data_IF_205750941904
#
_entry.id   IF_205750941904
#
_cell.length_a   1.000
_cell.length_b   1.000
_cell.length_c   1.000
_cell.angle_alpha   90.00
_cell.angle_beta   90.00
_cell.angle_gamma   90.00
#
_symmetry.space_group_name_H-M   'P 1'
#
loop_
_entity.id
_entity.type
_entity.pdbx_description
1 polymer ?
#
# COMPACT_ATOMS: atom_id res chain seq x y z
N UNK A 1 -5.07 5.65 -22.21
CA UNK A 1 -3.79 4.70 -22.96
C UNK A 1 -3.00 4.69 -22.51
N UNK A 2 -2.39 3.75 -21.41
CA UNK A 2 -1.15 3.73 -20.78
C UNK A 2 -0.34 2.87 -21.21
N UNK A 3 0.61 3.74 -22.29
CA UNK A 3 1.61 2.62 -22.70
C UNK A 3 2.22 1.33 -21.61
N UNK A 4 1.64 0.25 -21.59
CA UNK A 4 2.24 -0.69 -20.96
C UNK A 4 3.39 -1.32 -22.21
N UNK A 5 4.47 -1.16 -22.17
CA UNK A 5 5.67 -1.00 -22.82
C UNK A 5 5.54 -2.91 -22.34
N UNK A 6 5.58 -3.21 -23.72
CA UNK A 6 5.87 -4.63 -24.06
C UNK A 6 7.59 -5.20 -23.47
N UNK A 7 7.41 -4.99 -22.31
CA UNK A 7 8.88 -5.25 -21.91
C UNK A 7 8.66 -7.14 -22.11
N UNK A 8 9.60 -7.33 -23.15
CA UNK A 8 9.72 -8.79 -23.40
C UNK A 8 10.28 -9.58 -21.73
N UNK A 9 10.37 -11.49 -22.18
CA UNK A 9 10.61 -11.61 -20.71
C UNK A 9 11.65 -11.62 -20.00
N UNK A 10 12.60 -10.32 -19.72
CA UNK A 10 13.75 -10.43 -19.90
C UNK A 10 13.81 -8.78 -19.26
N UNK A 11 13.10 -8.74 -18.02
CA UNK A 11 12.71 -7.36 -16.99
C UNK A 11 14.24 -6.82 -16.47
N UNK A 12 14.88 -5.48 -16.31
CA UNK A 12 15.97 -5.26 -16.24
C UNK A 12 15.46 -4.34 -15.57
N UNK A 13 16.79 -4.31 -13.83
CA UNK A 13 16.27 -3.36 -13.10
C UNK A 13 16.14 -1.80 -13.18
N UNK A 14 16.56 -1.81 -14.38
CA UNK A 14 16.30 -0.21 -15.08
C UNK A 14 14.90 0.11 -15.43
N UNK A 15 13.89 -0.83 -15.72
CA UNK A 15 12.97 -0.49 -15.99
C UNK A 15 11.75 -0.63 -15.31
N UNK A 16 12.22 -0.87 -13.96
CA UNK A 16 11.55 -0.70 -12.59
C UNK A 16 11.27 0.76 -12.68
N UNK A 17 12.46 1.19 -12.32
CA UNK A 17 12.34 3.05 -12.20
C UNK A 17 11.32 3.62 -13.35
N UNK A 18 10.73 2.84 -14.43
CA UNK A 18 10.23 3.45 -15.24
C UNK A 18 8.42 3.01 -15.09
N UNK A 19 7.97 2.37 -14.24
CA UNK A 19 7.07 1.87 -13.81
C UNK A 19 6.36 2.57 -12.99
N UNK A 20 6.37 4.12 -12.66
CA UNK A 20 5.95 5.18 -11.99
C UNK A 20 4.32 4.69 -11.36
N UNK A 21 3.34 4.19 -12.60
CA UNK A 21 2.15 4.12 -12.29
C UNK A 21 1.75 2.87 -11.48
N UNK A 22 2.55 1.42 -12.14
CA UNK A 22 2.33 0.74 -11.54
C UNK A 22 2.77 0.95 -9.38
N UNK A 23 3.73 1.01 -9.45
CA UNK A 23 4.25 2.03 -7.69
C UNK A 23 3.21 2.51 -7.27
N UNK A 24 2.42 4.01 -8.04
CA UNK A 24 1.20 4.28 -7.50
C UNK A 24 0.06 3.82 -7.43
N UNK A 25 -0.28 2.58 -8.32
CA UNK A 25 -1.53 1.06 -8.06
C UNK A 25 -0.55 1.08 -6.50
N UNK A 26 0.02 0.39 -6.32
CA UNK A 26 0.59 -0.55 -5.76
C UNK A 26 0.56 0.33 -4.11
N UNK A 27 1.12 1.61 -4.31
CA UNK A 27 0.82 2.66 -2.78
C UNK A 27 -0.79 2.64 -2.99
N UNK A 28 -1.91 3.13 -3.71
CA UNK A 28 -2.87 2.97 -3.11
C UNK A 28 -3.83 2.05 -2.81
N UNK A 29 -3.22 0.79 -2.94
CA UNK A 29 -4.09 -0.47 -2.79
C UNK A 29 -3.74 -0.67 -1.14
N UNK A 30 -2.09 -0.31 -1.02
CA UNK A 30 -2.04 -0.58 -0.04
C UNK A 30 -2.12 0.55 1.07
N UNK A 31 -3.05 1.68 0.61
CA UNK A 31 -3.23 2.44 1.31
C UNK A 31 -4.61 2.00 1.68
N UNK A 32 -5.68 2.16 0.50
CA UNK A 32 -7.37 1.43 0.32
C UNK A 32 -7.17 0.06 1.56
N UNK A 33 -6.39 -0.67 1.50
CA UNK A 33 -6.34 -2.36 2.31
C UNK A 33 -4.61 -2.70 2.41
N UNK A 34 -4.29 -1.56 3.18
CA UNK A 34 -3.38 -2.17 4.14
C UNK A 34 -3.28 -3.33 4.74
N UNK A 35 -1.89 -4.04 4.35
CA UNK A 35 -1.91 -5.35 5.59
C UNK A 35 -2.09 -5.29 7.01
N UNK A 36 -1.42 -4.03 7.63
CA UNK A 36 -1.35 -3.85 8.89
C UNK A 36 -2.34 -2.76 9.25
N UNK A 37 -3.22 -2.46 10.39
CA UNK A 37 -3.89 -1.49 10.62
C UNK A 37 -3.06 -0.40 11.05
N UNK A 38 -1.59 -0.83 12.20
CA UNK A 38 -0.99 -0.11 12.80
C UNK A 38 0.04 -0.47 13.47
N UNK A 39 1.00 0.09 13.95
CA UNK A 39 2.21 -0.21 14.80
C UNK A 39 2.11 0.04 16.34
N UNK A 40 2.71 -0.87 17.01
CA UNK A 40 2.84 -0.31 18.89
C UNK A 40 4.49 -0.34 18.86
N UNK A 41 4.17 0.65 20.04
CA UNK A 41 5.31 1.51 20.87
C UNK A 41 5.28 1.37 22.34
N UNK A 42 6.09 1.13 22.93
CA UNK A 42 6.29 1.25 24.45
C UNK A 42 7.03 2.44 24.37
N UNK A 43 6.50 3.72 25.17
CA UNK A 43 7.38 5.21 25.17
C UNK A 43 7.97 4.60 26.16
N UNK A 44 9.42 4.96 26.15
CA UNK A 44 10.68 5.35 26.68
C UNK A 44 10.92 5.83 27.88
N UNK A 45 10.09 6.84 27.76
CA UNK A 45 10.20 8.29 28.64
C UNK A 45 9.00 8.92 28.81
N UNK A 46 8.94 9.90 29.60
CA UNK A 46 7.57 10.76 29.53
C UNK A 46 7.19 11.70 28.70
N UNK A 47 6.39 11.73 27.33
CA UNK A 47 6.34 12.42 26.98
C UNK A 47 4.90 12.86 26.52
N UNK A 48 4.88 14.78 26.10
CA UNK A 48 3.91 15.13 25.82
C UNK A 48 3.47 15.15 24.87
N UNK A 49 1.92 14.46 24.08
CA UNK A 49 1.56 14.59 22.62
C UNK A 49 0.40 15.48 22.61
N UNK A 50 0.16 16.21 21.68
CA UNK A 50 -1.30 16.82 21.37
C UNK A 50 -1.63 17.30 23.07
N UNK A 51 -1.14 17.94 23.76
CA UNK A 51 -1.13 17.78 25.15
C UNK A 51 -1.86 16.93 26.42
N UNK A 52 -1.30 15.85 26.17
CA UNK A 52 -1.89 14.64 26.81
C UNK A 52 0.06 14.60 27.44
N UNK A 53 -0.43 14.44 28.72
CA UNK A 53 1.16 13.83 29.19
C UNK A 53 0.57 11.93 29.03
N UNK A 54 1.73 11.71 28.82
CA UNK A 54 1.95 9.88 28.81
C UNK A 54 3.47 9.60 29.28
N UNK A 55 3.23 8.90 30.30
CA UNK A 55 4.39 8.39 31.09
C UNK A 55 5.19 6.91 30.44
N UNK A 56 6.25 6.98 30.57
CA UNK A 56 7.25 6.19 30.71
C UNK A 56 6.14 4.95 30.61
N UNK A 57 6.36 3.73 29.64
CA UNK A 57 5.95 2.56 30.04
C UNK A 57 4.43 2.57 28.92
N UNK A 58 3.68 3.11 28.77
CA UNK A 58 2.67 3.33 28.24
C UNK A 58 2.79 2.90 26.86
N UNK A 59 1.60 1.78 26.52
CA UNK A 59 1.81 1.46 25.13
C UNK A 59 1.05 1.92 24.10
N UNK A 60 1.58 2.59 22.92
CA UNK A 60 1.00 3.24 22.02
C UNK A 60 0.71 2.35 20.74
N UNK A 61 -0.24 2.47 20.56
CA UNK A 61 -1.18 1.86 19.10
C UNK A 61 -1.58 2.79 17.50
N UNK A 62 -0.35 3.18 16.65
CA UNK A 62 0.02 4.09 15.89
C UNK A 62 -1.37 3.12 14.68
N UNK A 63 -2.69 3.69 15.05
CA UNK A 63 -3.01 3.50 13.56
C UNK A 63 -3.22 4.10 11.83
N UNK A 64 -2.88 3.24 11.78
CA UNK A 64 -2.44 3.89 10.07
C UNK A 64 -3.63 4.02 8.94
N UNK A 65 -4.69 3.42 9.31
CA UNK A 65 -6.27 2.86 8.71
C UNK A 65 -6.63 4.16 9.03
N UNK A 66 -6.32 4.87 10.47
CA UNK A 66 -7.37 6.47 10.34
C UNK A 66 -6.98 6.89 9.53
N UNK A 67 -5.65 7.57 9.38
CA UNK A 67 -5.04 8.66 8.40
C UNK A 67 -5.80 8.16 6.80
N UNK A 68 -5.53 6.94 6.51
CA UNK A 68 -5.78 6.66 4.82
C UNK A 68 -6.84 7.03 4.96
N UNK A 69 -8.28 7.18 5.61
CA UNK A 69 -9.35 7.27 5.09
C UNK A 69 -9.88 8.79 5.64
N UNK A 70 -8.74 9.71 6.19
CA UNK A 70 -9.00 10.84 6.57
C UNK A 70 -9.48 12.01 5.27
N UNK A 71 -10.70 12.39 4.97
CA UNK A 71 -11.05 13.73 3.95
C UNK A 71 -9.69 14.83 3.81
N UNK A 72 -9.77 15.50 5.53
CA UNK A 72 -8.35 16.23 5.58
C UNK A 72 -7.04 15.76 4.35
N UNK A 73 -7.16 14.70 4.44
CA UNK A 73 -5.56 14.26 4.07
C UNK A 73 -5.16 13.70 2.44
N UNK A 74 -6.80 13.04 2.58
CA UNK A 74 -6.69 12.25 0.90
C UNK A 74 -8.38 12.71 0.58
N UNK A 75 -8.46 13.45 -1.33
CA UNK A 75 -9.46 13.40 -1.50
C UNK A 75 -10.10 12.33 -1.98
N UNK A 76 -11.22 12.40 -1.80
CA UNK A 76 -12.19 10.85 -2.18
C UNK A 76 -11.27 9.84 -1.56
N UNK A 77 -11.10 9.63 -0.19
CA UNK A 77 -10.66 8.80 -0.13
C UNK A 77 -10.67 7.25 -0.13
N UNK A 78 -12.16 6.99 -0.04
CA UNK A 78 -12.43 5.95 -0.34
C UNK A 78 -12.55 5.20 -2.28
N UNK A 79 -12.06 6.28 -2.73
CA UNK A 79 -11.65 5.61 -3.93
C UNK A 79 -10.04 5.42 -3.98
N UNK A 80 -9.78 4.28 -5.34
CA UNK A 80 -8.89 4.16 -6.01
C UNK A 80 -8.27 4.87 -7.00
N UNK A 81 -7.33 5.74 -6.19
CA UNK A 81 -6.41 6.99 -7.62
C UNK A 81 -5.27 6.84 -7.48
N UNK A 82 -4.86 6.23 -8.29
CA UNK A 82 -3.26 5.75 -8.29
C UNK A 82 -2.46 7.10 -8.59
N UNK A 83 -3.16 8.28 -9.53
CA UNK A 83 -2.82 9.02 -9.90
C UNK A 83 -2.24 10.74 -9.03
N UNK A 84 -3.20 10.18 -7.44
CA UNK A 84 -2.56 11.26 -6.32
C UNK A 84 -1.24 10.91 -5.86
N UNK A 85 -0.22 9.93 -6.31
CA UNK A 85 1.00 9.42 -5.90
C UNK A 85 1.95 9.95 -6.97
N UNK A 86 1.25 10.76 -8.18
CA UNK A 86 2.07 10.77 -9.63
C UNK A 86 1.83 12.38 -9.63
N UNK A 87 0.62 13.04 -9.62
CA UNK A 87 0.16 14.16 -9.70
C UNK A 87 1.16 15.68 -8.97
N UNK A 88 2.51 15.85 -8.86
CA UNK A 88 2.73 17.15 -8.12
C UNK A 88 2.23 18.29 -7.43
N UNK A 89 1.29 18.29 -8.21
CA UNK A 89 0.13 19.56 -7.34
C UNK A 89 -0.16 19.14 -6.42
N UNK A 90 -0.67 17.87 -6.06
CA UNK A 90 -1.26 18.12 -4.47
C UNK A 90 -0.14 17.21 -3.52
N UNK A 91 -0.11 17.60 -2.52
CA UNK A 91 1.20 17.67 -1.52
C UNK A 91 0.17 16.59 -0.58
N UNK A 92 0.55 15.41 -0.47
CA UNK A 92 0.39 14.34 0.53
C UNK A 92 1.01 14.38 1.55
N UNK A 93 1.08 14.60 2.53
CA UNK A 93 1.35 14.89 3.97
C UNK A 93 2.45 13.57 4.16
N UNK A 94 3.75 14.10 4.29
CA UNK A 94 5.06 13.59 4.11
C UNK A 94 4.95 11.95 4.95
N UNK A 95 4.27 11.81 5.98
CA UNK A 95 3.47 11.01 6.92
C UNK A 95 2.18 9.81 6.67
N UNK A 96 1.77 10.61 6.05
CA UNK A 96 -0.21 10.01 5.43
C UNK A 96 0.25 8.44 5.25
N UNK A 97 1.19 8.54 4.09
CA UNK A 97 1.49 6.65 3.50
C UNK A 97 2.71 6.16 4.86
N UNK A 98 2.37 5.64 5.18
CA UNK A 98 3.39 4.62 6.82
C UNK A 98 3.46 3.18 6.79
N UNK A 99 2.56 2.78 5.42
CA UNK A 99 2.44 1.09 5.65
C UNK A 99 3.64 0.17 5.96
N UNK A 100 4.49 0.96 5.85
CA UNK A 100 6.20 0.31 5.93
C UNK A 100 6.94 0.80 7.38
N UNK A 101 6.03 2.02 8.21
CA UNK A 101 6.18 2.79 9.10
C UNK A 101 7.05 3.26 9.08
N UNK A 102 8.01 4.66 9.65
CA UNK A 102 9.27 5.42 9.63
C UNK A 102 10.14 5.29 10.57
N UNK A 103 11.41 5.81 10.60
CA UNK A 103 12.43 6.00 11.55
C UNK A 103 13.41 4.66 11.88
N UNK A 104 14.09 4.49 12.71
CA UNK A 104 14.97 3.66 13.12
C UNK A 104 14.25 2.06 13.04
N UNK A 105 12.65 2.26 12.90
CA UNK A 105 12.27 0.76 13.21
C UNK A 105 11.12 0.54 12.33
N UNK A 106 11.53 1.13 11.01
CA UNK A 106 10.89 1.04 9.61
C UNK A 106 11.40 -0.16 9.43
N UNK A 107 10.30 -0.99 8.54
CA UNK A 107 10.29 -2.29 8.06
C UNK A 107 11.83 -2.58 7.18
N UNK A 108 12.34 -3.34 7.63
CA UNK A 108 13.74 -3.89 7.02
C UNK A 108 13.27 -4.45 5.67
N UNK A 109 12.64 -4.71 5.59
CA UNK A 109 12.19 -5.44 4.12
C UNK A 109 11.28 -4.80 3.63
N UNK A 110 11.49 -3.95 3.48
CA UNK A 110 10.50 -2.62 2.38
C UNK A 110 11.07 -2.79 1.25
N UNK A 111 12.21 -2.54 1.22
CA UNK A 111 12.59 -2.83 -0.32
C UNK A 111 12.63 -4.03 -1.32
N UNK A 112 12.73 -4.73 -0.62
CA UNK A 112 12.39 -6.11 -0.89
C UNK A 112 10.84 -6.65 -0.99
N UNK A 113 9.97 -6.07 -0.42
CA UNK A 113 8.57 -6.36 -0.80
C UNK A 113 8.58 -5.11 -1.94
N UNK A 114 8.93 -3.82 -2.15
CA UNK A 114 8.39 -3.44 -2.78
C UNK A 114 8.63 -3.91 -4.85
N UNK A 115 10.31 -4.39 -4.46
CA UNK A 115 10.48 -4.99 -5.85
C UNK A 115 9.92 -6.11 -6.34
N UNK A 116 9.38 -7.25 -5.28
CA UNK A 116 8.90 -8.24 -5.45
C UNK A 116 7.22 -7.86 -5.75
N UNK A 117 6.68 -6.95 -5.63
CA UNK A 117 5.36 -6.82 -5.53
C UNK A 117 5.70 -6.15 -7.12
N UNK A 118 6.62 -5.78 -7.55
CA UNK A 118 6.64 -4.23 -8.77
C UNK A 118 6.71 -5.51 -9.96
N UNK A 119 7.88 -6.65 -9.48
CA UNK A 119 8.11 -7.61 -10.54
C UNK A 119 6.63 -8.95 -10.50
N UNK A 120 6.33 -9.10 -9.16
CA UNK A 120 4.73 -10.06 -9.68
C UNK A 120 4.02 -9.64 -10.37
N UNK A 121 3.35 -8.52 -9.92
CA UNK A 121 2.45 -7.65 -10.72
C UNK A 121 2.36 -7.39 -12.41
N UNK A 122 3.77 -7.09 -12.82
CA UNK A 122 4.27 -6.82 -13.50
C UNK A 122 4.25 -8.06 -14.74
N UNK A 123 4.75 -8.51 -14.25
CA UNK A 123 4.83 -10.62 -14.76
C UNK A 123 3.25 -10.32 -15.09
N UNK A 124 2.17 -10.82 -14.46
CA UNK A 124 1.24 -10.95 -14.04
C UNK A 124 0.14 -10.11 -14.98
N UNK A 125 0.17 -9.28 -15.09
CA UNK A 125 -0.51 -8.22 -16.16
C UNK A 125 0.19 -8.41 -17.61
N UNK A 126 1.38 -8.70 -17.09
CA UNK A 126 2.20 -8.65 -19.13
C UNK A 126 1.74 -10.47 -19.55
N UNK A 127 1.19 -10.72 -19.18
CA UNK A 127 1.28 -12.57 -19.71
C UNK A 127 -0.62 -12.80 -19.47
N UNK A 128 -0.87 -11.95 -18.75
CA UNK A 128 -2.63 -12.75 -18.29
C UNK A 128 -3.46 -11.39 -18.17
N UNK A 129 -4.72 -11.68 -19.29
CA UNK A 129 -5.94 -11.19 -19.09
C UNK A 129 -6.50 -11.79 -17.58
N UNK A 130 -6.81 -10.61 -16.89
CA UNK A 130 -7.41 -10.80 -15.19
C UNK A 130 -8.98 -10.48 -15.29
N UNK A 131 -9.40 -11.94 -14.59
CA UNK A 131 -11.08 -11.42 -14.27
C UNK A 131 -11.22 -11.87 -12.92
N UNK A 132 -11.86 -10.80 -12.04
CA UNK A 132 -12.47 -11.37 -10.71
C UNK A 132 -13.52 -11.84 -11.04
N UNK A 133 -14.01 -12.92 -10.61
CA UNK A 133 -15.34 -13.60 -10.77
C UNK A 133 -16.41 -13.79 -10.10
N UNK A 134 -15.77 -12.90 -8.97
CA UNK A 134 -17.48 -13.37 -8.06
C UNK A 134 -18.28 -11.57 -8.36
N UNK A 135 -19.29 -12.07 -7.90
CA UNK A 135 -20.19 -10.72 -7.67
C UNK A 135 -20.04 -9.62 -6.74
N UNK A 136 -19.34 -10.32 -5.93
CA UNK A 136 -19.40 -9.12 -4.72
C UNK A 136 -17.73 -8.46 -4.09
N UNK A 137 -17.57 -7.74 -4.27
CA UNK A 137 -16.17 -7.36 -3.76
C UNK A 137 -15.93 -8.19 -2.65
N UNK A 138 -14.37 -7.61 -2.91
CA UNK A 138 -13.34 -8.34 -1.72
C UNK A 138 -13.50 -7.42 -0.57
N UNK A 139 -13.57 -8.55 0.79
CA UNK A 139 -13.86 -7.59 2.10
C UNK A 139 -12.16 -8.45 2.83
N UNK A 140 -12.19 -8.02 3.65
CA UNK A 140 -10.93 -8.35 4.70
C UNK A 140 -11.26 -7.87 6.02
N UNK A 141 -11.15 -9.06 6.71
CA UNK A 141 -10.68 -9.15 8.23
C UNK A 141 -9.88 -9.17 8.71
N UNK A 142 -9.26 -8.41 10.19
CA UNK A 142 -8.30 -8.17 10.83
C UNK A 142 -8.31 -9.53 11.89
N UNK A 143 -6.66 -10.07 11.05
CA UNK A 143 -5.97 -10.76 12.29
C UNK A 143 -5.01 -9.76 12.90
N UNK A 144 -3.38 -10.78 12.61
CA UNK A 144 -2.45 -10.65 12.92
C UNK A 144 -2.01 -9.85 11.62
N UNK A 145 -2.54 -9.25 10.89
CA UNK A 145 -2.67 -8.83 9.29
C UNK A 145 -4.22 -8.93 9.06
N UNK A 146 -4.09 -8.25 8.05
CA UNK A 146 -5.48 -8.40 7.42
C UNK A 146 -5.32 -9.51 6.81
N UNK A 147 -6.52 -10.17 6.43
CA UNK A 147 -6.81 -11.30 5.42
C UNK A 147 -7.85 -11.24 4.88
N UNK A 148 -8.07 -11.54 3.45
CA UNK A 148 -9.58 -11.84 2.87
C UNK A 148 -10.23 -12.42 3.57
N UNK A 149 -11.65 -12.21 3.45
CA UNK A 149 -12.95 -12.91 4.16
C UNK A 149 -13.54 -14.02 3.02
N UNK A 150 -12.65 -14.10 1.88
CA UNK A 150 -12.94 -15.24 1.34
C UNK A 150 -12.19 -15.79 0.09
N UNK A 151 -11.55 -16.59 -0.13
CA UNK A 151 -10.83 -17.48 -1.43
C UNK A 151 -10.78 -15.92 -2.59
N UNK A 152 -9.41 -15.88 -3.22
CA UNK A 152 -9.47 -14.91 -4.12
C UNK A 152 -9.99 -15.94 -5.38
N UNK A 153 -10.62 -15.57 -6.30
CA UNK A 153 -11.75 -16.15 -7.16
C UNK A 153 -11.10 -15.58 -8.19
N UNK A 154 -10.14 -15.45 -9.51
CA UNK A 154 -9.53 -14.88 -10.24
C UNK A 154 -9.36 -16.08 -11.79
N UNK A 155 -10.00 -15.47 -13.01
CA UNK A 155 -10.05 -16.27 -14.54
C UNK A 155 -8.79 -15.56 -14.59
N UNK A 156 -7.56 -16.27 -15.40
CA UNK A 156 -6.53 -15.94 -15.85
C UNK A 156 -6.54 -16.46 -17.47
N UNK A 157 -5.97 -15.33 -18.18
CA UNK A 157 -6.48 -16.25 -19.78
C UNK A 157 -5.34 -15.39 -19.87
N UNK A 158 -4.58 -16.46 -21.11
CA UNK A 158 -3.44 -15.25 -21.86
C UNK A 158 -3.39 -14.22 -23.02
N UNK A 159 -2.34 -13.53 -22.78
CA UNK A 159 -2.52 -12.86 -23.74
C UNK A 159 -1.55 -13.20 -24.91
N UNK A 160 -2.38 -13.18 -25.84
CA UNK A 160 -1.95 -13.48 -27.27
C UNK A 160 -1.72 -12.67 -27.79
#
# INVERSE_FOLDING_TARGET
>A
MFLLFSIGNDLKVQDLAKMKYLMACIKEAMRLSPTSSGSLRVIENDVVIQGYEIPKGTMIWWMHTLINFDENVFDHPNQFMPERWIDDKKEIPKFANRQFSHGPRMCVGKRFADLELQIAIHKIISNFNIKWMRSEPMTVHQELVNVPDHPLDFKFTDIS
#
